data_IF_632537235303
#
_entry.id   IF_632537235303
#
_cell.length_a   1.000
_cell.length_b   1.000
_cell.length_c   1.000
_cell.angle_alpha   90.00
_cell.angle_beta   90.00
_cell.angle_gamma   90.00
#
_symmetry.space_group_name_H-M   'P 1'
#
loop_
_entity.id
_entity.type
_entity.pdbx_description
1 polymer ?
#
# COMPACT_ATOMS: atom_id res chain seq x y z
N UNK A 1 -6.07 19.25 -19.72
CA UNK A 1 -5.54 17.99 -18.82
C UNK A 1 -5.26 18.36 -17.34
N UNK A 2 -6.86 18.90 -16.64
CA UNK A 2 -7.01 19.38 -15.69
C UNK A 2 -7.45 18.44 -14.63
N UNK A 3 -6.87 17.24 -14.69
CA UNK A 3 -6.78 15.73 -13.89
C UNK A 3 -7.09 16.56 -12.41
N UNK A 4 -8.33 15.55 -11.83
CA UNK A 4 -8.94 16.20 -10.47
C UNK A 4 -7.53 15.69 -9.64
N UNK A 5 -6.94 16.99 -9.22
CA UNK A 5 -5.84 16.52 -8.11
C UNK A 5 -6.16 16.64 -6.79
N UNK A 6 -6.38 15.84 -6.13
CA UNK A 6 -6.85 15.50 -4.28
C UNK A 6 -6.23 16.87 -3.68
N UNK A 7 -6.98 17.51 -3.36
CA UNK A 7 -6.15 18.45 -2.68
C UNK A 7 -6.93 18.43 -0.77
N UNK A 8 -5.65 18.06 -0.19
CA UNK A 8 -5.97 17.79 1.31
C UNK A 8 -6.61 19.07 1.89
N UNK A 9 -7.72 18.96 2.53
CA UNK A 9 -8.35 19.88 3.39
C UNK A 9 -6.97 20.19 4.99
N UNK A 10 -6.55 19.77 5.19
CA UNK A 10 -5.61 19.55 6.62
C UNK A 10 -4.41 19.12 6.56
N UNK A 11 -3.41 19.88 7.27
CA UNK A 11 -1.96 19.97 7.76
C UNK A 11 -1.69 18.09 7.69
N UNK A 12 -2.46 17.25 8.18
CA UNK A 12 -1.72 15.70 8.50
C UNK A 12 -2.37 15.07 7.19
N UNK A 13 -3.78 15.44 6.82
CA UNK A 13 -3.75 14.92 5.30
C UNK A 13 -2.26 15.71 4.03
N UNK A 14 -2.02 16.55 4.24
CA UNK A 14 -0.95 17.08 3.33
C UNK A 14 0.38 15.86 3.43
N UNK A 15 0.70 16.03 4.88
CA UNK A 15 1.56 15.15 5.24
C UNK A 15 1.41 13.76 4.35
N UNK A 16 0.76 13.09 4.62
CA UNK A 16 0.53 12.22 4.58
C UNK A 16 0.52 11.70 2.76
N UNK A 17 -0.29 12.94 2.21
CA UNK A 17 -0.44 12.84 1.07
C UNK A 17 1.15 12.81 0.33
N UNK A 18 1.69 13.88 0.57
CA UNK A 18 3.23 13.73 -0.09
C UNK A 18 4.13 12.82 0.50
N UNK A 19 4.22 12.50 1.72
CA UNK A 19 4.61 11.21 1.97
C UNK A 19 5.02 10.16 1.08
N UNK A 20 2.99 9.56 1.10
CA UNK A 20 3.36 8.43 -0.34
C UNK A 20 3.54 8.99 -1.27
N UNK A 21 3.35 10.30 -1.75
CA UNK A 21 4.34 10.39 -3.10
C UNK A 21 4.82 10.08 -3.67
N UNK A 22 6.25 10.77 -2.99
CA UNK A 22 7.48 10.74 -2.52
C UNK A 22 7.64 9.29 -2.19
N UNK A 23 7.33 8.75 -1.19
CA UNK A 23 7.80 7.01 -1.34
C UNK A 23 7.44 6.44 -2.18
N UNK A 24 6.54 6.60 -3.03
CA UNK A 24 6.60 5.93 -4.52
C UNK A 24 7.39 6.28 -5.39
N UNK A 25 7.88 7.71 -5.30
CA UNK A 25 9.00 7.91 -6.61
C UNK A 25 10.05 7.18 -6.16
N UNK A 26 10.32 8.11 -4.76
CA UNK A 26 11.99 7.23 -4.15
C UNK A 26 11.93 5.50 -4.90
N UNK A 27 10.92 4.87 -4.74
CA UNK A 27 11.07 3.91 -4.69
C UNK A 27 11.17 3.20 -5.95
N UNK A 28 10.55 3.24 -6.68
CA UNK A 28 10.58 3.51 -7.95
C UNK A 28 11.85 4.18 -8.87
N UNK A 29 12.56 5.32 -8.40
CA UNK A 29 13.31 5.46 -8.66
C UNK A 29 14.90 4.85 -8.01
N UNK A 30 14.68 4.38 -7.08
CA UNK A 30 15.36 3.29 -6.99
C UNK A 30 15.56 1.99 -6.93
N UNK A 31 14.32 1.68 -7.69
CA UNK A 31 14.35 0.37 -8.33
C UNK A 31 15.20 0.32 -9.64
N UNK A 32 14.71 1.58 -10.30
CA UNK A 32 15.64 1.89 -11.88
C UNK A 32 17.07 2.13 -11.19
N UNK A 33 17.47 2.94 -10.63
CA UNK A 33 19.19 2.96 -10.35
C UNK A 33 19.68 1.46 -9.72
N UNK A 34 19.52 1.00 -9.36
CA UNK A 34 19.65 -0.29 -8.74
C UNK A 34 19.58 -1.38 -10.08
N UNK A 35 19.00 -0.85 -10.49
CA UNK A 35 18.85 -2.37 -12.20
C UNK A 35 19.54 -1.86 -12.99
N UNK A 36 19.57 -0.52 -13.26
CA UNK A 36 20.83 0.25 -14.06
C UNK A 36 22.59 -0.20 -13.91
N UNK A 37 22.61 0.01 -12.32
CA UNK A 37 23.60 -0.11 -11.71
C UNK A 37 24.54 -1.70 -11.94
N UNK A 38 23.06 -2.52 -11.72
CA UNK A 38 23.22 -4.08 -11.71
C UNK A 38 24.13 -4.35 -13.06
N UNK A 39 23.06 -3.52 -14.32
CA UNK A 39 23.55 -4.16 -15.88
C UNK A 39 25.02 -3.31 -16.19
N UNK A 40 24.99 -2.21 -15.71
CA UNK A 40 27.00 -1.65 -15.27
C UNK A 40 28.00 -2.48 -15.23
N UNK A 41 27.42 -2.65 -13.62
CA UNK A 41 28.38 -4.11 -13.11
C UNK A 41 28.50 -5.22 -14.24
N UNK A 42 27.65 -5.57 -14.58
CA UNK A 42 27.79 -6.92 -15.08
C UNK A 42 28.58 -6.95 -16.60
N UNK A 43 28.61 -5.63 -17.04
CA UNK A 43 28.83 -5.99 -18.51
C UNK A 43 30.13 -4.75 -18.78
N UNK A 44 29.93 -4.03 -18.03
CA UNK A 44 31.14 -2.96 -17.73
C UNK A 44 32.40 -4.13 -16.76
N UNK A 45 31.72 -4.02 -15.60
CA UNK A 45 32.68 -4.75 -14.49
C UNK A 45 32.86 -6.25 -14.46
N UNK A 46 32.32 -6.95 -15.62
CA UNK A 46 32.33 -8.55 -15.30
C UNK A 46 31.63 -8.98 -13.65
N UNK A 47 31.26 -8.45 -13.37
CA UNK A 47 30.54 -8.50 -12.00
C UNK A 47 29.07 -8.38 -11.57
N UNK A 48 28.73 -9.30 -10.74
CA UNK A 48 27.18 -8.90 -10.60
C UNK A 48 26.54 -8.11 -9.20
N UNK A 49 25.65 -8.12 -8.83
CA UNK A 49 25.21 -7.42 -7.36
C UNK A 49 23.98 -8.46 -7.16
N UNK A 50 24.78 -9.50 -6.48
CA UNK A 50 23.44 -10.54 -6.60
C UNK A 50 22.26 -10.27 -5.72
N UNK A 51 22.80 -9.27 -4.39
CA UNK A 51 21.42 -8.95 -3.58
C UNK A 51 21.15 -8.11 -4.14
N UNK A 52 21.20 -6.90 -5.14
CA UNK A 52 19.82 -6.12 -5.76
C UNK A 52 19.20 -6.70 -6.52
N UNK A 53 18.88 -7.82 -6.82
CA UNK A 53 17.27 -8.55 -7.42
C UNK A 53 16.76 -8.43 -6.24
N UNK A 54 17.24 -9.27 -5.33
CA UNK A 54 16.43 -9.41 -3.97
C UNK A 54 16.01 -7.78 -3.11
N UNK A 55 16.73 -7.26 -3.27
CA UNK A 55 16.20 -5.30 -2.98
C UNK A 55 15.03 -4.95 -4.32
N UNK A 56 15.61 -5.00 -5.48
CA UNK A 56 14.55 -4.96 -6.49
C UNK A 56 12.75 -5.55 -5.75
N UNK A 57 13.01 -6.67 -5.76
CA UNK A 57 11.70 -7.25 -5.44
C UNK A 57 10.85 -6.78 -4.21
N UNK A 58 11.82 -6.56 -3.29
CA UNK A 58 11.66 -5.69 -1.93
C UNK A 58 10.53 -4.71 -2.15
N UNK A 59 11.87 -3.66 -2.81
CA UNK A 59 11.10 -2.33 -3.35
C UNK A 59 9.61 -2.36 -4.05
N UNK A 60 9.92 -2.98 -5.35
CA UNK A 60 9.06 -3.31 -5.79
C UNK A 60 6.97 -3.84 -5.03
N UNK A 61 7.34 -5.18 -3.99
CA UNK A 61 6.49 -4.91 -3.27
C UNK A 61 6.13 -3.50 -2.53
N UNK A 62 6.54 -3.19 -1.92
CA UNK A 62 6.63 -2.22 -1.23
C UNK A 62 6.02 -0.68 -2.17
N UNK A 63 6.51 -0.60 -3.40
CA UNK A 63 5.48 -0.15 -4.66
C UNK A 63 4.56 -0.32 -4.42
N UNK A 64 4.00 -1.49 -5.00
CA UNK A 64 2.55 -2.24 -5.26
C UNK A 64 1.82 -1.65 -3.92
N UNK A 65 2.17 -2.20 -2.34
CA UNK A 65 1.50 -1.96 -1.39
C UNK A 65 1.00 -0.11 -1.36
N UNK A 66 1.59 0.80 -1.68
CA UNK A 66 1.98 1.91 -1.36
C UNK A 66 0.55 2.45 -2.89
N UNK A 67 1.02 1.73 -3.89
CA UNK A 67 0.48 2.35 -4.78
C UNK A 67 -1.23 1.97 -4.75
N UNK A 68 -1.57 0.57 -4.19
CA UNK A 68 -2.77 0.14 -3.65
C UNK A 68 -3.67 1.12 -2.94
N UNK A 69 -2.77 1.61 -1.90
CA UNK A 69 -3.13 2.42 -1.00
C UNK A 69 -3.92 4.28 -1.44
N UNK A 70 -2.38 4.38 -2.29
CA UNK A 70 -2.67 5.70 -3.11
C UNK A 70 -3.99 5.63 -3.91
N UNK A 71 -3.85 4.43 -4.68
CA UNK A 71 -5.18 4.13 -5.84
C UNK A 71 -6.72 4.36 -4.69
N UNK A 72 -7.27 4.32 -3.56
CA UNK A 72 -7.83 4.14 -2.85
C UNK A 72 -8.73 5.98 -2.73
N UNK A 73 -7.00 6.47 -2.51
CA UNK A 73 -7.29 8.21 -2.03
C UNK A 73 -7.69 9.08 -3.36
N UNK A 74 -7.05 8.48 -4.86
CA UNK A 74 -7.19 9.50 -5.62
C UNK A 74 -8.47 8.84 -6.58
N UNK A 75 -9.00 8.01 -5.92
CA UNK A 75 -10.37 6.81 -7.06
C UNK A 75 -9.70 6.06 -8.17
N UNK A 76 -8.89 6.13 -8.01
CA UNK A 76 -8.05 5.61 -9.64
C UNK A 76 -8.14 3.91 -9.81
N UNK A 77 -9.51 3.87 -9.29
CA UNK A 77 -10.15 2.27 -9.44
C UNK A 77 -10.82 2.41 -10.42
N UNK A 78 -10.49 2.09 -11.41
CA UNK A 78 -11.20 1.85 -12.37
C UNK A 78 -12.45 0.67 -12.63
N UNK A 79 -13.74 1.64 -12.10
CA UNK A 79 -14.78 0.52 -11.62
C UNK A 79 -15.41 0.20 -12.52
N UNK A 80 -16.37 -0.60 -12.99
CA UNK A 80 -17.25 -1.16 -14.26
C UNK A 80 -18.47 -0.07 -13.57
N UNK A 81 -18.62 1.41 -14.23
CA UNK A 81 -19.60 2.01 -14.30
C UNK A 81 -20.81 2.48 -15.21
N UNK A 82 -20.03 1.27 -16.27
CA UNK A 82 -21.25 1.00 -17.51
C UNK A 82 -22.55 0.49 -16.73
N UNK A 83 -22.11 -0.66 -15.08
CA UNK A 83 -22.91 -1.07 -14.44
C UNK A 83 -23.99 -0.51 -13.64
N UNK A 84 -23.13 0.11 -13.20
CA UNK A 84 -23.62 1.11 -12.03
C UNK A 84 -24.44 2.46 -12.11
N UNK A 85 -23.91 3.12 -13.89
CA UNK A 85 -24.98 4.28 -14.57
C UNK A 85 -26.10 3.48 -14.61
N UNK A 86 -26.91 2.48 -14.96
CA UNK A 86 -27.84 2.04 -15.05
C UNK A 86 -28.71 2.07 -14.08
N UNK A 87 -28.07 1.84 -12.82
CA UNK A 87 -29.02 1.86 -11.70
C UNK A 87 -29.91 2.88 -11.66
N UNK A 88 -31.06 2.74 -11.08
CA UNK A 88 -31.47 4.17 -10.04
C UNK A 88 -30.51 4.67 -8.96
N UNK A 89 -30.80 6.27 -8.46
CA UNK A 89 -29.96 6.73 -7.76
C UNK A 89 -30.25 5.75 -6.34
N UNK A 90 -31.56 5.31 -6.24
CA UNK A 90 -31.38 4.86 -4.97
C UNK A 90 -30.33 3.52 -4.29
N UNK A 91 -30.68 2.54 -5.54
CA UNK A 91 -29.81 1.37 -5.76
C UNK A 91 -28.65 1.73 -6.05
N UNK A 92 -28.25 2.93 -6.62
CA UNK A 92 -26.61 3.22 -6.81
C UNK A 92 -26.46 3.26 -5.41
N UNK A 93 -26.75 4.04 -4.67
CA UNK A 93 -26.76 4.37 -3.06
C UNK A 93 -26.56 3.48 -2.54
N UNK A 94 -27.49 2.18 -2.57
CA UNK A 94 -27.26 1.22 -1.26
C UNK A 94 -25.99 -0.23 -2.24
N UNK A 95 -25.78 -0.12 -3.77
CA UNK A 95 -24.51 -0.65 -4.13
C UNK A 95 -23.41 -0.20 -3.41
N UNK A 96 -23.35 0.95 -3.59
CA UNK A 96 -22.24 1.73 -2.71
C UNK A 96 -22.13 1.55 -1.48
N UNK A 97 -22.81 1.88 -0.50
CA UNK A 97 -22.79 1.87 0.81
C UNK A 97 -22.46 -0.20 1.00
N UNK A 98 -23.31 -1.26 0.16
CA UNK A 98 -22.72 -2.56 0.32
C UNK A 98 -21.67 -3.14 0.15
N UNK A 99 -20.91 -2.34 -1.12
CA UNK A 99 -19.78 -2.78 -1.60
C UNK A 99 -18.45 -1.69 -0.58
N UNK A 100 -18.91 -0.55 0.18
CA UNK A 100 -18.04 -0.02 1.10
C UNK A 100 -18.34 -0.75 2.68
N UNK A 101 -18.92 -1.62 2.80
CA UNK A 101 -19.16 -2.94 3.59
C UNK A 101 -18.14 -4.15 3.77
N UNK A 102 -18.56 -4.52 2.61
CA UNK A 102 -17.54 -5.74 1.92
C UNK A 102 -16.21 -5.19 1.79
N UNK A 103 -15.45 -4.08 1.24
CA UNK A 103 -14.34 -3.64 1.72
C UNK A 103 -13.60 -3.35 2.79
N UNK A 104 -14.48 -2.62 3.64
CA UNK A 104 -13.83 -2.62 5.03
C UNK A 104 -13.39 -3.67 5.70
N UNK A 105 -14.88 -5.09 5.77
CA UNK A 105 -15.11 -5.92 6.27
C UNK A 105 -13.36 -6.57 5.87
N UNK A 106 -12.96 -6.48 4.19
CA UNK A 106 -11.95 -7.47 3.71
C UNK A 106 -10.41 -6.68 4.08
N UNK A 107 -10.32 -5.32 4.63
CA UNK A 107 -9.65 -4.55 4.86
C UNK A 107 -9.01 -4.67 6.29
N UNK A 108 -10.00 -5.18 7.08
CA UNK A 108 -9.89 -5.11 8.28
C UNK A 108 -9.13 -6.84 8.62
N UNK A 109 -9.69 -7.52 7.88
CA UNK A 109 -8.85 -9.19 7.90
C UNK A 109 -7.33 -8.99 7.14
N UNK A 110 -7.34 -8.21 6.34
CA UNK A 110 -6.28 -7.95 5.49
C UNK A 110 -5.37 -7.33 6.79
N UNK A 111 -5.80 -6.25 7.57
CA UNK A 111 -4.62 -5.97 8.47
C UNK A 111 -4.16 -6.63 9.45
N UNK A 112 -5.09 -7.44 9.89
CA UNK A 112 -5.20 -8.74 10.75
C UNK A 112 -3.98 -9.86 10.26
N UNK A 113 -4.38 -10.07 9.30
CA UNK A 113 -3.38 -11.29 8.32
C UNK A 113 -1.78 -10.17 8.33
N UNK A 114 -1.86 -9.11 7.97
CA UNK A 114 -0.56 -8.29 7.91
C UNK A 114 0.09 -8.68 9.30
N UNK A 115 -0.51 -8.04 10.32
CA UNK A 115 0.20 -7.97 11.78
C UNK A 115 0.47 -9.53 12.43
N UNK A 116 -0.16 -10.49 11.98
CA UNK A 116 -0.39 -11.72 12.14
C UNK A 116 1.07 -12.38 11.79
N UNK A 117 1.08 -12.04 10.33
CA UNK A 117 2.46 -12.07 9.44
C UNK A 117 3.60 -11.92 10.25
N UNK A 118 3.47 -10.32 10.19
CA UNK A 118 4.83 -9.89 9.98
C UNK A 118 5.30 -9.90 11.88
N UNK A 119 4.51 -9.65 12.85
CA UNK A 119 4.60 -9.43 13.92
C UNK A 119 5.55 -10.48 14.95
N UNK A 120 5.40 -11.61 14.39
CA UNK A 120 6.58 -12.94 14.66
C UNK A 120 7.85 -12.54 14.33
N UNK A 121 8.37 -12.04 13.26
CA UNK A 121 9.43 -11.47 12.41
C UNK A 121 10.12 -10.26 13.40
N UNK A 122 9.32 -9.42 14.05
CA UNK A 122 9.56 -8.59 14.65
C UNK A 122 9.63 -8.95 16.32
N UNK A 123 9.25 -10.08 17.00
CA UNK A 123 9.52 -10.79 18.07
C UNK A 123 8.44 -10.30 18.55
N UNK A 124 7.14 -9.83 18.03
CA UNK A 124 5.72 -9.59 18.42
C UNK A 124 4.93 -10.69 18.17
N UNK A 125 3.76 -10.17 19.47
CA UNK A 125 2.90 -11.54 19.54
C UNK A 125 1.88 -11.41 18.46
N UNK A 126 1.32 -12.29 17.96
CA UNK A 126 -0.11 -12.79 16.81
C UNK A 126 -1.16 -12.39 17.69
N UNK A 127 -2.48 -11.95 16.72
CA UNK A 127 -3.51 -11.85 17.54
C UNK A 127 -4.10 -13.28 17.68
N UNK A 128 -4.75 -13.49 18.65
CA UNK A 128 -5.81 -14.88 18.47
C UNK A 128 -7.32 -14.59 17.78
N UNK A 129 -8.13 -15.47 17.34
CA UNK A 129 -9.30 -14.77 16.56
C UNK A 129 -9.25 -15.81 14.77
N UNK A 130 -10.12 -15.86 14.52
CA UNK A 130 -9.95 -16.52 13.19
C UNK A 130 -10.53 -15.82 11.93
N UNK A 131 -11.09 -14.71 12.61
CA UNK A 131 -11.82 -13.73 11.70
C UNK A 131 -11.16 -12.50 12.03
N UNK A 132 -11.38 -12.31 13.59
CA UNK A 132 -11.48 -11.01 13.99
C UNK A 132 -10.16 -11.19 15.74
N UNK A 133 -9.83 -9.77 16.03
CA UNK A 133 -8.72 -10.17 17.05
C UNK A 133 -9.61 -10.28 18.36
N UNK A 134 -9.67 -11.59 19.09
CA UNK A 134 -10.16 -11.85 19.86
C UNK A 134 -9.18 -11.39 21.49
N UNK A 135 -7.56 -11.68 20.80
CA UNK A 135 -7.08 -11.14 22.44
C UNK A 135 -5.58 -11.06 21.51
N UNK A 136 -4.60 -11.13 22.39
CA UNK A 136 -3.16 -11.31 22.19
C UNK A 136 -2.24 -13.16 22.74
N UNK A 137 -2.04 -13.64 21.08
CA UNK A 137 -1.72 -15.04 21.36
C UNK A 137 0.34 -14.71 22.32
N UNK A 138 0.25 -14.71 23.46
CA UNK A 138 1.69 -14.18 23.95
C UNK A 138 2.58 -16.05 24.02
N UNK A 139 1.95 -16.58 23.70
CA UNK A 139 3.06 -18.39 23.15
C UNK A 139 3.57 -18.44 22.05
N UNK A 140 3.19 -16.95 21.35
CA UNK A 140 3.66 -17.62 19.74
C UNK A 140 5.52 -17.23 20.06
N UNK A 141 5.73 -18.35 18.78
CA UNK A 141 7.02 -18.71 18.73
C UNK A 141 7.57 -17.21 17.58
N UNK A 142 8.27 -16.94 18.60
CA UNK A 142 9.22 -15.37 17.41
C UNK A 142 9.92 -16.16 16.06
N UNK A 143 9.90 -15.38 15.33
CA UNK A 143 10.89 -15.76 13.97
C UNK A 143 11.82 -14.68 13.60
N UNK A 144 12.48 -13.98 14.20
CA UNK A 144 13.05 -12.44 13.91
C UNK A 144 14.75 -13.35 13.93
N UNK A 145 14.96 -14.28 13.67
CA UNK A 145 16.30 -15.07 13.80
C UNK A 145 15.94 -15.11 12.08
N UNK A 146 14.78 -15.42 11.07
CA UNK A 146 15.18 -15.05 9.94
C UNK A 146 15.40 -14.21 9.03
N UNK A 147 16.62 -14.65 8.28
CA UNK A 147 17.18 -13.03 7.58
C UNK A 147 16.44 -13.20 6.17
N UNK A 148 17.06 -12.57 5.23
CA UNK A 148 16.76 -12.54 3.60
C UNK A 148 17.88 -13.69 2.88
N UNK A 149 17.91 -13.43 1.50
CA UNK A 149 18.85 -14.76 1.41
C UNK A 149 19.92 -14.40 0.53
N UNK A 150 20.03 -12.64 0.14
CA UNK A 150 21.13 -12.26 -0.41
C UNK A 150 21.52 -11.10 0.08
N UNK A 151 20.74 -10.56 0.64
CA UNK A 151 20.74 -8.44 1.09
C UNK A 151 21.74 -8.68 2.39
N UNK A 152 22.97 -8.50 2.33
CA UNK A 152 23.72 -8.19 3.54
C UNK A 152 23.17 -7.07 4.84
N UNK A 153 23.41 -7.36 5.79
CA UNK A 153 23.18 -6.84 6.80
C UNK A 153 22.88 -5.24 6.92
N UNK A 154 23.18 -4.34 7.01
CA UNK A 154 22.85 -2.74 6.98
C UNK A 154 23.72 -2.42 8.07
N UNK A 155 24.44 -1.85 8.61
CA UNK A 155 25.33 -1.13 9.66
C UNK A 155 24.41 -0.46 10.79
N UNK A 156 23.43 0.33 9.95
CA UNK A 156 22.95 1.39 10.81
C UNK A 156 21.52 0.28 11.34
N UNK A 157 21.04 -0.86 11.10
CA UNK A 157 20.21 -1.39 11.54
C UNK A 157 20.82 -2.47 12.13
N UNK A 158 22.02 -2.28 12.67
CA UNK A 158 22.93 -3.37 13.91
C UNK A 158 21.73 -3.59 15.18
N UNK A 159 21.22 -2.25 15.22
CA UNK A 159 20.85 -2.10 16.82
C UNK A 159 19.47 -2.91 16.71
N UNK A 160 18.93 -3.86 15.56
CA UNK A 160 17.91 -4.60 15.50
C UNK A 160 18.45 -6.27 15.70
N UNK A 161 19.98 -6.11 16.28
CA UNK A 161 20.37 -7.66 16.59
C UNK A 161 20.06 -7.88 18.54
N UNK A 162 19.96 -6.40 18.85
CA UNK A 162 19.84 -6.07 20.60
C UNK A 162 17.80 -5.98 20.85
N UNK A 163 17.57 -5.49 19.70
CA UNK A 163 15.90 -5.52 19.65
C UNK A 163 15.28 -6.76 19.47
N UNK A 164 15.81 -7.43 18.49
CA UNK A 164 14.77 -8.94 18.00
C UNK A 164 15.35 -10.00 18.12
N UNK A 165 16.67 -10.13 18.30
CA UNK A 165 17.37 -11.26 18.12
C UNK A 165 18.08 -11.78 19.02
N UNK A 166 18.09 -11.32 20.28
CA UNK A 166 18.76 -11.51 22.15
C UNK A 166 20.23 -11.06 21.85
N UNK A 167 20.57 -10.01 20.96
CA UNK A 167 22.09 -9.96 21.00
C UNK A 167 23.02 -10.81 19.63
N UNK A 168 22.06 -11.85 19.21
CA UNK A 168 22.49 -12.72 17.99
C UNK A 168 22.74 -11.77 17.02
N UNK A 169 24.40 -12.37 16.40
CA UNK A 169 24.33 -11.31 14.84
C UNK A 169 23.89 -11.76 13.84
N UNK A 170 23.50 -11.05 12.84
CA UNK A 170 22.96 -11.06 11.46
C UNK A 170 24.13 -10.88 10.62
N UNK A 171 24.17 -12.26 9.72
CA UNK A 171 24.90 -12.15 8.58
C UNK A 171 24.01 -11.09 7.36
N UNK A 172 22.67 -11.19 7.39
CA UNK A 172 21.88 -10.59 6.34
C UNK A 172 20.93 -10.30 6.91
N UNK A 173 20.35 -9.12 6.35
CA UNK A 173 19.00 -8.05 6.89
C UNK A 173 18.03 -9.20 7.14
N UNK A 174 17.54 -8.87 8.50
CA UNK A 174 16.40 -9.76 8.96
C UNK A 174 14.89 -9.47 7.90
N UNK A 175 13.91 -10.48 8.03
CA UNK A 175 12.68 -10.19 7.14
C UNK A 175 11.98 -9.25 7.76
N UNK A 176 11.82 -8.71 8.92
CA UNK A 176 11.48 -7.82 9.60
C UNK A 176 11.42 -6.45 9.16
N UNK A 177 12.54 -6.37 8.34
CA UNK A 177 12.57 -4.89 7.53
C UNK A 177 11.56 -4.89 6.02
N UNK A 178 11.80 -6.18 5.23
CA UNK A 178 10.80 -6.01 3.56
C UNK A 178 9.52 -6.14 4.25
N UNK A 179 9.66 -7.28 5.35
CA UNK A 179 8.20 -7.49 5.62
C UNK A 179 7.09 -6.19 6.26
N UNK A 180 7.71 -5.31 7.25
CA UNK A 180 7.14 -4.08 7.57
C UNK A 180 6.03 -3.54 6.56
N UNK A 181 6.30 -3.54 5.26
CA UNK A 181 5.54 -3.07 4.22
C UNK A 181 3.77 -3.73 4.67
N UNK A 182 3.64 -4.80 5.09
CA UNK A 182 2.50 -5.57 5.17
C UNK A 182 1.56 -4.93 6.11
N UNK A 183 2.19 -4.62 7.54
CA UNK A 183 0.71 -3.55 8.23
C UNK A 183 0.83 -2.70 7.97
N UNK A 184 1.76 -1.63 7.41
CA UNK A 184 1.62 -0.21 7.22
C UNK A 184 1.03 0.01 6.06
N UNK A 185 0.82 -0.92 4.73
CA UNK A 185 -0.16 -0.91 3.64
C UNK A 185 -1.47 -1.25 4.22
N UNK A 186 -1.63 -2.54 4.70
CA UNK A 186 -2.89 -2.68 5.32
C UNK A 186 -3.36 -1.87 6.29
N UNK A 187 -2.71 -1.11 6.86
CA UNK A 187 -2.96 0.27 7.97
C UNK A 187 -3.78 1.21 6.84
N UNK A 188 -2.96 1.61 6.10
CA UNK A 188 -2.99 2.78 5.42
C UNK A 188 -4.06 2.44 4.36
N UNK A 189 -4.42 1.24 4.10
CA UNK A 189 -5.63 0.62 2.52
C UNK A 189 -6.95 0.81 3.72
N UNK A 190 -7.11 0.23 5.00
CA UNK A 190 -8.26 0.65 6.13
C UNK A 190 -8.79 1.94 6.49
N UNK A 191 -7.54 2.85 6.43
CA UNK A 191 -7.68 3.90 6.54
C UNK A 191 -8.58 4.81 5.40
N UNK A 192 -7.85 4.56 4.37
CA UNK A 192 -8.58 5.15 3.29
C UNK A 192 -9.91 4.59 2.79
N UNK A 193 -10.37 3.26 3.21
CA UNK A 193 -11.39 2.75 3.36
C UNK A 193 -12.44 2.97 4.07
N UNK A 194 -11.97 3.43 5.19
CA UNK A 194 -12.72 4.33 6.02
C UNK A 194 -13.20 5.76 5.46
N UNK A 195 -12.14 6.73 5.52
CA UNK A 195 -12.70 7.86 4.77
C UNK A 195 -13.34 7.96 3.49
N UNK A 196 -13.42 6.38 2.35
CA UNK A 196 -14.38 6.70 1.07
C UNK A 196 -15.82 6.74 2.01
N UNK A 197 -15.96 5.55 2.62
CA UNK A 197 -16.93 5.32 3.44
C UNK A 197 -17.59 5.68 4.31
N UNK A 198 -16.70 6.63 5.18
CA UNK A 198 -17.59 7.94 5.36
C UNK A 198 -17.95 9.12 4.92
N UNK A 199 -17.36 9.26 3.23
CA UNK A 199 -18.12 10.59 2.76
C UNK A 199 -19.14 9.19 1.97
N UNK A 200 -19.15 8.57 1.34
CA UNK A 200 -20.66 7.76 0.76
C UNK A 200 -21.86 7.93 2.40
N UNK A 201 -21.69 7.51 3.26
CA UNK A 201 -22.25 7.72 4.46
C UNK A 201 -22.81 9.51 4.30
N UNK A 202 -22.36 10.49 4.23
CA UNK A 202 -22.53 11.76 4.21
C UNK A 202 -23.16 12.51 2.67
N UNK A 203 -23.00 11.45 2.04
CA UNK A 203 -24.13 11.69 0.30
C UNK A 203 -22.83 12.69 -0.29
N UNK A 204 -21.27 12.79 -0.01
CA UNK A 204 -20.62 13.81 -0.71
C UNK A 204 -20.07 12.55 -1.49
N UNK A 205 -20.19 11.80 -1.37
CA UNK A 205 -19.54 10.17 -2.54
C UNK A 205 -20.80 9.37 -3.08
N UNK A 206 -21.13 8.73 -4.22
CA UNK A 206 -21.81 7.58 -4.16
C UNK A 206 -21.51 6.20 -4.47
N UNK A 207 -20.29 6.08 -4.65
CA UNK A 207 -19.72 4.89 -4.90
C UNK A 207 -18.34 4.96 -4.32
N UNK A 208 -17.67 3.61 -3.86
CA UNK A 208 -16.21 3.71 -3.59
C UNK A 208 -15.04 4.34 -4.93
N UNK A 209 -15.65 3.58 -6.09
CA UNK A 209 -14.98 3.82 -6.91
C UNK A 209 -15.87 4.92 -8.09
N UNK A 210 -15.44 6.18 -8.44
CA UNK A 210 -15.29 7.41 -9.11
C UNK A 210 -15.10 7.19 -10.00
N UNK A 211 -15.57 7.14 -11.42
CA UNK A 211 -14.99 7.51 -12.54
C UNK A 211 -14.96 8.35 -13.15
N UNK A 212 -14.86 9.48 -12.81
CA UNK A 212 -14.76 10.83 -13.83
C UNK A 212 -14.37 11.01 -15.26
N UNK A 213 -13.31 10.13 -15.50
CA UNK A 213 -13.54 9.81 -17.27
C UNK A 213 -14.75 10.11 -18.32
N UNK A 214 -15.51 9.38 -17.76
CA UNK A 214 -16.68 9.68 -18.57
C UNK A 214 -17.33 11.29 -18.31
N UNK A 215 -17.01 11.80 -17.11
CA UNK A 215 -17.79 13.35 -17.17
C UNK A 215 -16.57 14.32 -17.58
N UNK A 216 -15.06 13.88 -17.46
CA UNK A 216 -14.28 15.03 -17.83
C UNK A 216 -14.36 14.94 -19.48
N UNK A 217 -14.22 13.73 -20.06
CA UNK A 217 -14.50 13.38 -21.57
C UNK A 217 -15.96 14.42 -22.24
N UNK A 218 -17.00 14.30 -21.55
CA UNK A 218 -18.07 14.72 -21.93
C UNK A 218 -17.85 16.08 -21.80
N UNK A 219 -17.09 16.35 -20.72
CA UNK A 219 -16.91 18.25 -20.57
C UNK A 219 -15.91 18.96 -21.39
N UNK A 220 -14.66 18.22 -21.98
CA UNK A 220 -14.15 18.01 -22.83
C UNK A 220 -14.62 18.13 -24.26
N UNK A 221 -15.42 17.72 -24.64
CA UNK A 221 -16.65 17.59 -26.05
C UNK A 221 -17.25 18.83 -26.01
N UNK A 222 -17.72 18.53 -24.86
CA UNK A 222 -19.06 20.05 -24.68
C UNK A 222 -17.84 20.98 -25.06
N UNK A 223 -16.83 21.42 -24.02
CA UNK A 223 -15.94 22.86 -24.66
C UNK A 223 -15.64 23.13 -26.04
N UNK A 224 -15.24 22.15 -26.46
CA UNK A 224 -15.01 21.71 -27.96
C UNK A 224 -16.17 22.79 -28.65
N UNK A 225 -17.36 21.85 -28.78
CA UNK A 225 -18.19 22.52 -29.31
C UNK A 225 -19.19 23.49 -28.79
N UNK A 226 -18.41 24.72 -28.16
CA UNK A 226 -18.93 26.00 -27.87
C UNK A 226 -17.67 26.57 -27.82
N UNK A 227 -16.76 26.26 -28.62
CA UNK A 227 -15.21 27.39 -29.32
C UNK A 227 -15.25 27.30 -30.94
N UNK A 228 -16.39 26.04 -31.22
CA UNK A 228 -16.99 25.97 -33.06
C UNK A 228 -18.10 27.02 -33.26
#
# INVERSE_FOLDING_TARGET
MSGWKYQPKNRLGRFVHEFEENAIAITLGAMTILTFLNVVRRYVFNASLIWSLEVVLVLFAWLVLFGIAYGFKVTAHLGVDAVTSMLSRPMRRATGILSAFICLFYAVLLLKGAWDYWAPFADLPRTTGRWFPTGIDWKTRGTSYFETDQIPMPQFLRFLEDWINYGEHYSKMPRTIPYLILPISAALILFRIVQATTRIFKGEQESLIVSHEAEDAVEEVAALNREG
#
